data_IF_210940034232
#
_entry.id   IF_210940034232
#
_cell.length_a   1.000
_cell.length_b   1.000
_cell.length_c   1.000
_cell.angle_alpha   90.00
_cell.angle_beta   90.00
_cell.angle_gamma   90.00
#
_symmetry.space_group_name_H-M   'P 1'
#
loop_
_entity.id
_entity.type
_entity.pdbx_description
1 polymer ?
#
# COMPACT_ATOMS: atom_id res chain seq x y z
N UNK A 1 6.91 17.55 -4.12
CA UNK A 1 6.12 16.51 -3.22
C UNK A 1 4.82 15.77 -4.29
N UNK A 2 4.01 17.16 -4.95
CA UNK A 2 2.81 16.78 -5.83
C UNK A 2 2.62 15.66 -6.74
N UNK A 3 4.20 16.16 -7.86
CA UNK A 3 4.69 15.18 -9.16
C UNK A 3 5.33 13.82 -8.33
N UNK A 4 5.57 13.59 -7.41
CA UNK A 4 6.32 12.30 -6.89
C UNK A 4 5.07 11.44 -6.31
N UNK A 5 3.88 12.79 -5.57
CA UNK A 5 2.45 11.51 -5.26
C UNK A 5 1.68 11.13 -6.19
N UNK A 6 1.97 11.88 -7.50
CA UNK A 6 0.72 11.03 -8.83
C UNK A 6 1.89 10.01 -9.55
N UNK A 7 3.26 10.21 -9.05
CA UNK A 7 3.75 9.30 -9.97
C UNK A 7 3.77 8.31 -9.24
N UNK A 8 4.02 7.98 -7.76
CA UNK A 8 3.89 7.02 -7.00
C UNK A 8 2.26 6.34 -7.31
N UNK A 9 1.33 6.63 -7.04
CA UNK A 9 -0.18 6.56 -7.80
C UNK A 9 0.18 5.54 -8.67
N UNK A 10 0.80 6.05 -9.67
CA UNK A 10 0.02 5.56 -11.01
C UNK A 10 1.32 4.06 -10.94
N UNK A 11 2.50 4.55 -9.85
CA UNK A 11 3.45 3.61 -9.90
C UNK A 11 2.86 2.00 -9.29
N UNK A 12 2.03 2.35 -8.25
CA UNK A 12 1.58 1.43 -7.51
C UNK A 12 0.44 0.33 -7.83
N UNK A 13 -0.28 1.47 -8.32
CA UNK A 13 -1.47 0.81 -8.95
C UNK A 13 -1.22 0.01 -10.36
N UNK A 14 -0.76 0.59 -11.04
CA UNK A 14 -0.10 0.02 -12.23
C UNK A 14 0.57 -1.09 -11.95
N UNK A 15 1.36 -1.32 -10.97
CA UNK A 15 2.03 -2.74 -11.13
C UNK A 15 1.27 -3.16 -10.24
N UNK A 16 0.37 -3.34 -9.65
CA UNK A 16 -0.87 -4.03 -9.13
C UNK A 16 -1.63 -4.72 -10.27
N UNK A 17 -2.04 -3.83 -11.31
CA UNK A 17 -3.13 -4.11 -12.67
C UNK A 17 -2.37 -5.12 -13.16
N UNK A 18 -1.02 -4.86 -13.74
CA UNK A 18 -0.01 -5.80 -14.36
C UNK A 18 0.14 -6.72 -13.42
N UNK A 19 0.20 -6.70 -12.31
CA UNK A 19 0.42 -8.43 -11.60
C UNK A 19 -0.80 -9.27 -11.64
N UNK A 20 -2.45 -8.18 -11.58
CA UNK A 20 -3.39 -9.25 -11.84
C UNK A 20 -3.39 -9.90 -13.28
N UNK A 21 -2.59 -9.00 -13.99
CA UNK A 21 -3.08 -9.55 -15.81
C UNK A 21 -1.81 -10.80 -16.12
N UNK A 22 -0.94 -10.39 -15.30
CA UNK A 22 0.16 -11.66 -15.47
C UNK A 22 0.34 -12.44 -14.95
N UNK A 23 -0.47 -12.69 -13.77
CA UNK A 23 -0.88 -13.91 -12.39
C UNK A 23 0.47 -13.64 -11.89
N UNK A 24 1.21 -12.34 -11.39
CA UNK A 24 2.24 -12.16 -10.91
C UNK A 24 2.45 -12.31 -9.40
N UNK A 25 0.74 -12.36 -8.87
CA UNK A 25 0.86 -12.92 -7.51
C UNK A 25 0.51 -14.29 -7.22
N UNK A 26 0.18 -15.04 -7.79
CA UNK A 26 0.78 -16.62 -7.89
C UNK A 26 2.03 -17.05 -8.00
N UNK A 27 2.86 -16.25 -9.34
CA UNK A 27 4.07 -16.55 -9.66
C UNK A 27 5.18 -16.17 -8.67
N UNK A 28 4.96 -14.93 -8.04
CA UNK A 28 5.90 -14.19 -7.13
C UNK A 28 5.42 -13.88 -5.90
N UNK A 29 4.93 -15.00 -5.00
CA UNK A 29 4.06 -14.63 -3.53
C UNK A 29 4.55 -13.25 -2.86
N UNK A 30 5.76 -13.26 -2.72
CA UNK A 30 6.49 -11.92 -2.39
C UNK A 30 6.39 -11.23 -3.19
N UNK A 31 5.42 -10.68 -4.00
CA UNK A 31 5.41 -9.78 -4.91
C UNK A 31 4.22 -8.60 -4.28
N UNK A 32 3.04 -9.48 -3.72
CA UNK A 32 1.93 -8.91 -2.79
C UNK A 32 2.49 -7.57 -1.66
N UNK A 33 3.25 -8.36 -0.31
CA UNK A 33 4.19 -7.65 0.38
C UNK A 33 4.82 -6.53 -0.07
N UNK A 34 5.36 -6.61 -1.43
CA UNK A 34 6.69 -5.42 -1.87
C UNK A 34 5.48 -4.20 -2.46
N UNK A 35 4.78 -4.71 -3.01
CA UNK A 35 3.80 -3.75 -3.15
C UNK A 35 3.08 -2.95 -2.27
N UNK A 36 3.02 -3.64 -1.31
CA UNK A 36 2.39 -3.09 0.24
C UNK A 36 3.82 -2.24 1.04
N UNK A 37 4.97 -2.44 1.10
CA UNK A 37 5.92 -1.60 1.16
C UNK A 37 6.10 -0.42 0.66
N UNK A 38 6.37 -0.11 -0.76
CA UNK A 38 5.87 0.68 -1.76
C UNK A 38 4.51 1.35 -1.62
N UNK A 39 3.64 1.03 -1.27
CA UNK A 39 2.19 1.19 -0.69
C UNK A 39 2.20 2.50 0.78
N UNK A 40 2.87 1.81 1.07
CA UNK A 40 2.60 2.31 3.03
C UNK A 40 3.95 3.53 2.88
N UNK A 41 5.27 3.53 2.34
CA UNK A 41 5.88 4.74 2.04
C UNK A 41 5.27 5.81 1.36
N UNK A 42 4.36 5.43 0.19
CA UNK A 42 3.88 6.84 -0.82
C UNK A 42 2.77 7.17 -0.07
N UNK A 43 2.32 5.85 0.82
CA UNK A 43 0.67 6.95 1.72
C UNK A 43 2.15 7.86 2.84
N UNK A 44 2.50 7.60 3.39
CA UNK A 44 3.09 8.20 4.88
C UNK A 44 3.77 9.43 3.71
N UNK A 45 4.34 9.42 2.53
CA UNK A 45 4.84 10.88 1.65
C UNK A 45 2.84 11.39 1.37
N UNK A 46 2.12 10.87 1.15
CA UNK A 46 0.68 11.50 0.89
C UNK A 46 0.44 12.26 2.10
N UNK A 47 0.36 11.68 3.13
CA UNK A 47 0.00 12.29 4.35
C UNK A 47 0.86 13.82 4.53
N UNK A 48 2.66 13.21 4.76
CA UNK A 48 3.20 14.40 4.77
C UNK A 48 3.06 16.00 4.28
N UNK A 49 2.35 15.53 2.45
CA UNK A 49 2.22 16.33 1.85
C UNK A 49 1.05 16.98 2.02
N UNK A 50 -0.14 16.45 2.69
CA UNK A 50 -1.37 16.90 2.88
C UNK A 50 -1.46 18.06 4.25
N UNK A 51 -0.52 17.31 5.05
CA UNK A 51 -0.61 17.94 6.45
C UNK A 51 0.81 18.98 6.16
N UNK A 52 1.07 19.38 5.09
CA UNK A 52 2.23 20.58 5.56
C UNK A 52 3.49 20.39 5.79
N UNK A 53 3.96 19.12 5.68
CA UNK A 53 5.19 18.91 6.59
C UNK A 53 5.39 18.38 7.60
N UNK A 54 4.43 17.39 8.02
CA UNK A 54 3.60 16.95 9.34
C UNK A 54 4.69 15.73 9.67
N UNK A 55 5.57 15.85 10.84
CA UNK A 55 6.81 14.93 11.23
C UNK A 55 6.61 13.93 12.44
N UNK A 56 4.92 14.21 13.37
CA UNK A 56 4.65 13.25 14.18
C UNK A 56 4.61 11.54 13.42
N UNK A 57 5.59 11.25 14.01
CA UNK A 57 5.54 9.99 13.25
C UNK A 57 4.29 8.66 13.98
N UNK A 58 3.17 8.49 14.69
CA UNK A 58 2.20 8.56 15.41
C UNK A 58 1.10 8.96 14.33
N UNK A 59 1.08 10.02 14.48
CA UNK A 59 0.29 10.73 13.28
C UNK A 59 0.53 10.17 11.69
N UNK A 60 1.70 9.94 11.30
CA UNK A 60 1.96 9.56 10.20
C UNK A 60 1.66 8.24 9.49
N UNK A 61 1.64 7.05 10.62
CA UNK A 61 2.39 5.81 10.74
C UNK A 61 0.80 5.29 10.95
N UNK A 62 -0.33 6.13 11.33
CA UNK A 62 -1.73 6.11 11.59
C UNK A 62 -2.53 6.26 10.61
N UNK A 63 -2.40 7.09 10.42
CA UNK A 63 -2.52 7.35 8.81
C UNK A 63 -2.36 6.26 7.63
N UNK A 64 -1.40 6.14 7.55
CA UNK A 64 -0.43 4.67 6.50
C UNK A 64 -1.44 3.39 7.30
N UNK A 65 -1.65 3.12 8.33
CA UNK A 65 -2.45 1.88 9.08
C UNK A 65 -3.95 2.25 8.37
N UNK A 66 -4.60 3.46 8.26
CA UNK A 66 -5.89 3.63 8.29
C UNK A 66 -5.99 3.19 6.71
N UNK A 67 -5.15 4.32 6.23
CA UNK A 67 -5.34 3.72 4.73
C UNK A 67 -4.99 2.07 4.22
N UNK A 68 -4.03 1.05 4.58
CA UNK A 68 -3.68 -0.10 4.39
C UNK A 68 -5.02 -0.59 5.12
N UNK A 69 -6.11 -0.20 6.25
CA UNK A 69 -6.86 -1.04 6.05
C UNK A 69 -8.43 -0.70 5.58
N UNK A 70 -8.12 0.89 4.63
CA UNK A 70 -9.53 0.89 3.93
C UNK A 70 -9.24 -0.31 2.38
N UNK A 71 -7.60 -0.59 2.09
CA UNK A 71 -7.40 -1.12 1.40
C UNK A 71 -7.94 -2.48 1.14
N UNK A 72 -7.12 -3.08 2.72
CA UNK A 72 -7.63 -4.40 2.86
C UNK A 72 -9.16 -5.04 2.33
N UNK A 73 -10.01 -3.78 2.95
CA UNK A 73 -11.46 -3.79 2.93
C UNK A 73 -11.69 -3.52 1.09
N UNK A 74 -11.40 -3.28 0.26
CA UNK A 74 -11.56 -2.78 -1.36
C UNK A 74 -10.90 -3.62 -1.81
N UNK A 75 -10.04 -4.48 -1.37
CA UNK A 75 -9.45 -6.32 -2.11
C UNK A 75 -10.34 -6.77 -2.00
N UNK A 76 -10.73 -7.24 -0.67
CA UNK A 76 -11.92 -7.96 0.08
C UNK A 76 -13.31 -7.97 -0.70
N UNK A 77 -13.60 -7.20 -0.80
CA UNK A 77 -15.03 -6.79 -1.60
C UNK A 77 -14.59 -6.82 -3.23
N UNK A 78 -13.49 -6.31 -3.35
CA UNK A 78 -13.36 -6.71 -4.96
C UNK A 78 -13.51 -8.44 -5.48
N UNK A 79 -12.36 -8.76 -4.42
CA UNK A 79 -11.85 -10.36 -5.22
C UNK A 79 -13.50 -11.41 -4.41
N UNK A 80 -14.20 -11.00 -3.75
CA UNK A 80 -15.05 -11.71 -3.20
C UNK A 80 -16.90 -11.40 -3.50
N UNK A 81 -16.71 -10.26 -4.36
CA UNK A 81 -17.79 -9.91 -5.04
C UNK A 81 -17.80 -9.78 -6.04
N UNK A 82 -17.41 -8.89 -6.52
CA UNK A 82 -16.98 -8.11 -8.09
C UNK A 82 -16.12 -8.69 -8.72
N UNK A 83 -15.61 -9.83 -8.37
CA UNK A 83 -14.99 -10.72 -9.32
C UNK A 83 -15.21 -11.73 -9.36
N UNK A 84 -16.17 -12.05 -8.67
CA UNK A 84 -16.89 -13.35 -8.42
C UNK A 84 -18.01 -13.48 -9.22
N UNK A 85 -18.74 -12.11 -8.93
CA UNK A 85 -19.64 -12.01 -9.94
C UNK A 85 -19.72 -11.73 -11.49
N UNK A 86 -18.25 -11.23 -11.65
CA UNK A 86 -18.23 -11.05 -13.06
C UNK A 86 -17.86 -12.46 -13.61
N UNK A 87 -17.04 -13.29 -12.63
CA UNK A 87 -16.44 -13.88 -13.96
C UNK A 87 -17.38 -15.74 -13.59
N UNK A 88 -18.32 -15.32 -12.78
CA UNK A 88 -19.11 -16.64 -12.28
C UNK A 88 -18.27 -17.46 -11.66
N UNK A 89 -17.32 -17.64 -10.82
CA UNK A 89 -16.34 -17.73 -10.02
C UNK A 89 -16.73 -18.16 -8.57
N UNK A 90 -16.20 -18.69 -8.29
CA UNK A 90 -16.27 -19.06 -6.19
C UNK A 90 -15.37 -18.13 -6.34
N UNK A 91 -15.66 -17.38 -4.69
CA UNK A 91 -15.16 -16.19 -4.13
C UNK A 91 -13.51 -17.03 -3.68
N UNK A 92 -12.30 -15.86 -3.66
CA UNK A 92 -11.14 -16.18 -3.53
C UNK A 92 -11.16 -15.57 -2.47
N UNK A 93 -11.01 -16.27 -1.28
CA UNK A 93 -11.14 -15.57 -0.16
C UNK A 93 -9.59 -15.42 0.18
N UNK A 94 -9.59 -14.32 0.49
CA UNK A 94 -8.45 -13.52 1.33
C UNK A 94 -7.76 -13.86 2.70
N UNK A 95 -6.93 -14.45 2.86
CA UNK A 95 -6.58 -15.13 3.94
C UNK A 95 -6.73 -13.86 5.09
N UNK A 96 -7.19 -14.23 6.55
CA UNK A 96 -6.30 -13.54 7.73
C UNK A 96 -5.01 -13.39 7.60
N UNK A 97 -4.44 -13.96 7.21
CA UNK A 97 -2.81 -14.39 7.14
C UNK A 97 -2.75 -12.92 6.56
N UNK A 98 -2.61 -12.95 5.25
CA UNK A 98 -2.23 -12.18 3.97
C UNK A 98 -2.28 -10.58 4.26
N UNK A 99 -3.45 -10.47 4.71
CA UNK A 99 -4.27 -9.02 5.11
C UNK A 99 -3.22 -8.83 6.14
N UNK A 100 -2.97 -9.47 7.68
CA UNK A 100 -2.09 -9.06 8.80
C UNK A 100 -0.54 -8.40 8.03
N UNK A 101 -0.12 -9.40 7.42
CA UNK A 101 0.96 -9.27 6.38
C UNK A 101 1.20 -7.76 5.47
N UNK A 102 0.28 -7.68 4.65
CA UNK A 102 0.34 -6.78 4.14
C UNK A 102 -0.46 -5.51 5.01
N UNK A 103 -0.92 -5.15 6.05
CA UNK A 103 -0.88 -4.18 6.97
C UNK A 103 0.34 -4.10 7.96
N UNK A 104 1.12 -5.08 7.34
CA UNK A 104 2.27 -4.74 8.60
C UNK A 104 3.84 -4.16 7.71
N UNK A 105 3.21 -4.96 6.45
CA UNK A 105 4.24 -4.00 5.50
C UNK A 105 3.74 -2.84 4.75
N UNK A 106 2.78 -2.47 5.02
CA UNK A 106 2.52 -0.94 4.74
C UNK A 106 3.44 0.13 5.90
N UNK A 107 2.94 -0.83 7.15
CA UNK A 107 3.55 0.01 8.67
C UNK A 107 5.04 -0.25 8.39
N UNK A 108 6.10 -0.90 7.47
CA UNK A 108 7.87 -0.96 7.08
C UNK A 108 7.93 -0.13 6.40
N UNK A 109 7.09 -0.14 5.08
CA UNK A 109 6.69 1.54 4.43
C UNK A 109 7.00 2.37 4.34
N UNK A 110 5.79 2.81 5.40
CA UNK A 110 5.86 4.26 6.23
C UNK A 110 6.80 4.70 7.14
N UNK A 111 7.25 3.61 8.19
CA UNK A 111 8.61 3.71 8.45
C UNK A 111 9.91 4.08 8.02
N UNK A 112 10.11 2.99 7.01
CA UNK A 112 11.02 3.52 6.03
C UNK A 112 11.42 5.03 5.51
N UNK A 113 10.03 5.57 5.31
CA UNK A 113 9.92 6.59 4.69
C UNK A 113 10.00 7.56 5.64
N UNK A 114 9.97 7.54 7.11
CA UNK A 114 10.07 8.25 7.73
C UNK A 114 11.42 8.51 8.64
N UNK A 115 11.97 7.73 8.55
CA UNK A 115 14.06 7.68 8.48
C UNK A 115 14.53 8.15 6.94
N UNK A 116 14.55 8.03 6.21
CA UNK A 116 14.72 8.39 5.11
C UNK A 116 14.39 9.98 5.22
N UNK A 117 13.90 10.43 5.47
CA UNK A 117 13.28 11.91 5.79
C UNK A 117 13.68 12.75 6.37
N UNK A 118 13.77 11.56 7.91
CA UNK A 118 14.96 12.15 9.37
C UNK A 118 16.36 12.84 8.87
N UNK A 119 16.94 11.39 8.00
CA UNK A 119 18.05 11.88 7.80
C UNK A 119 18.72 13.05 6.77
N UNK A 120 17.50 12.79 5.87
CA UNK A 120 17.80 14.18 5.02
C UNK A 120 17.81 15.19 5.25
N UNK A 121 16.85 15.56 6.25
CA UNK A 121 17.10 16.75 7.35
C UNK A 121 18.01 17.09 8.43
N UNK A 122 19.01 16.03 8.99
CA UNK A 122 20.23 16.17 9.67
C UNK A 122 20.93 16.84 8.88
N UNK A 123 21.24 16.28 7.62
CA UNK A 123 22.23 16.75 6.55
C UNK A 123 22.15 18.14 5.65
N UNK A 124 21.21 18.54 6.34
CA UNK A 124 21.06 20.50 5.72
C UNK A 124 20.82 21.52 6.80
#
# INVERSE_FOLDING_TARGET
>A
MGKAIIYGFFLIHGLNVLAMFFGLYVTFPWYDTVLHIGGGAWVALLCVWLYKNEKNPILILGFVALIGVLWEFSEYLFLNDVMAWMFNEKSMPQTISDTLTDLFADLIGGSVFLLLSRIKSQNK
#
